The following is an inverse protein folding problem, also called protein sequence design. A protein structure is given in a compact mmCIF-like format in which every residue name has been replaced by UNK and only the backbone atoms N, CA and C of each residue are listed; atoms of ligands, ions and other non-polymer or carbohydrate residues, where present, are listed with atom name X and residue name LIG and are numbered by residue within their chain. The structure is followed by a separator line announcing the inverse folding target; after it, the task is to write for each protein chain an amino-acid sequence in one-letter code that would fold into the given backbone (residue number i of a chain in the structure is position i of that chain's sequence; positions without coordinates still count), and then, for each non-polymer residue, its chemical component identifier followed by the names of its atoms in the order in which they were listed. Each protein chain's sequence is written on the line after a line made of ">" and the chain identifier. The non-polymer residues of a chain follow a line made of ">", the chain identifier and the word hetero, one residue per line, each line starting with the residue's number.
data_IF_621731003642
#
_entry.id   IF_621731003642
#
_cell.length_a   1.000
_cell.length_b   1.000
_cell.length_c   1.000
_cell.angle_alpha   90.00
_cell.angle_beta   90.00
_cell.angle_gamma   90.00
#
_symmetry.space_group_name_H-M   'P 1'
#
loop_
_entity.id
_entity.type
_entity.pdbx_description
1 polymer ?
#
# COMPACT_ATOMS: atom_id res chain seq x y z
N UNK A 1 -43.47 9.30 -30.04
CA UNK A 1 -43.07 9.91 -28.46
C UNK A 1 -42.55 8.72 -27.44
N UNK A 2 -42.94 7.56 -28.13
CA UNK A 2 -42.46 5.58 -27.28
C UNK A 2 -41.03 5.47 -27.70
N UNK A 3 -40.25 5.57 -28.65
CA UNK A 3 -38.63 5.77 -29.27
C UNK A 3 -38.22 6.53 -28.04
N UNK A 4 -38.19 7.70 -27.86
CA UNK A 4 -37.63 8.16 -26.86
C UNK A 4 -37.09 8.04 -25.77
N UNK A 5 -38.59 7.42 -25.41
CA UNK A 5 -38.33 6.65 -23.84
C UNK A 5 -37.16 5.74 -23.08
N UNK A 6 -37.37 4.54 -24.26
CA UNK A 6 -35.97 3.39 -24.36
C UNK A 6 -35.01 3.62 -24.66
N UNK A 7 -34.45 5.00 -25.20
CA UNK A 7 -33.29 5.44 -25.55
C UNK A 7 -32.52 6.23 -24.09
N UNK A 8 -33.43 6.60 -23.38
CA UNK A 8 -33.12 7.34 -21.86
C UNK A 8 -32.98 6.14 -20.70
N UNK A 9 -34.02 5.38 -20.87
CA UNK A 9 -34.00 4.24 -19.90
C UNK A 9 -32.49 3.25 -20.18
N UNK A 10 -32.05 3.12 -21.76
CA UNK A 10 -30.70 2.18 -21.71
C UNK A 10 -29.71 3.33 -21.53
N UNK A 11 -29.49 4.72 -21.94
CA UNK A 11 -28.34 5.56 -21.66
C UNK A 11 -28.03 5.16 -19.33
N UNK A 12 -29.60 5.46 -18.94
CA UNK A 12 -29.15 5.62 -17.71
C UNK A 12 -28.61 4.13 -17.19
N UNK A 13 -29.31 2.92 -17.85
CA UNK A 13 -28.38 1.73 -17.56
C UNK A 13 -27.17 0.84 -17.41
N UNK A 14 -26.74 1.95 -18.36
CA UNK A 14 -24.87 1.97 -19.08
C UNK A 14 -24.31 3.14 -18.19
N UNK A 15 -24.80 4.23 -17.40
CA UNK A 15 -24.23 4.80 -16.04
C UNK A 15 -24.17 4.31 -14.93
N UNK A 16 -24.80 3.16 -14.58
CA UNK A 16 -24.53 1.97 -13.46
C UNK A 16 -23.32 1.09 -13.71
N UNK A 17 -23.32 1.07 -14.58
CA UNK A 17 -21.67 -0.18 -15.26
C UNK A 17 -20.36 0.64 -15.01
N UNK A 18 -20.47 2.08 -15.37
CA UNK A 18 -19.39 3.19 -15.02
C UNK A 18 -19.06 2.75 -12.73
N UNK A 19 -19.43 2.26 -12.76
CA UNK A 19 -18.71 1.94 -11.43
C UNK A 19 -17.17 2.51 -10.78
N UNK A 20 -17.09 3.22 -10.11
CA UNK A 20 -16.22 3.96 -9.67
C UNK A 20 -15.19 2.54 -9.53
N UNK A 21 -14.56 2.24 -10.12
CA UNK A 21 -13.46 0.78 -9.66
C UNK A 21 -12.43 1.70 -9.13
N UNK A 22 -12.97 1.72 -7.80
CA UNK A 22 -12.01 1.77 -6.90
C UNK A 22 -10.30 0.84 -7.05
N UNK A 23 -9.04 2.08 -7.17
CA UNK A 23 -8.01 1.29 -8.13
C UNK A 23 -7.69 0.19 -7.21
N UNK A 24 -7.39 -0.81 -7.66
CA UNK A 24 -6.35 -1.83 -7.14
C UNK A 24 -5.06 -1.98 -7.43
N UNK A 25 -4.21 -2.09 -7.12
CA UNK A 25 -2.72 -2.29 -7.73
C UNK A 25 -2.50 -4.10 -7.80
N UNK A 26 -1.96 -4.02 -9.02
CA UNK A 26 -1.55 -5.18 -9.54
C UNK A 26 -2.80 -6.46 -9.67
N UNK A 27 -4.35 -6.13 -9.02
CA UNK A 27 -5.31 -6.95 -8.55
C UNK A 27 -5.27 -7.42 -7.31
N UNK A 28 -4.71 -7.23 -6.49
CA UNK A 28 -4.47 -7.90 -5.18
C UNK A 28 -4.56 -6.84 -3.93
N UNK A 29 -4.02 -5.70 -3.95
CA UNK A 29 -4.19 -4.20 -3.03
C UNK A 29 -5.24 -3.33 -3.30
N UNK A 30 -6.09 -3.60 -2.87
CA UNK A 30 -7.28 -2.65 -2.95
C UNK A 30 -6.66 -0.57 -2.45
N UNK A 31 -6.63 0.16 -2.77
CA UNK A 31 -6.67 1.46 -2.57
C UNK A 31 -7.42 1.68 -1.78
N UNK A 32 -9.31 1.21 -1.58
CA UNK A 32 -10.13 1.45 -0.87
C UNK A 32 -10.48 0.84 0.27
N UNK A 33 -9.17 -0.36 0.35
CA UNK A 33 -8.71 -0.54 1.83
C UNK A 33 -7.43 -0.60 2.75
N UNK A 34 -7.21 0.45 1.70
CA UNK A 34 -6.09 1.44 2.70
C UNK A 34 -4.72 0.84 2.38
N UNK A 35 -4.99 0.03 1.52
CA UNK A 35 -2.84 0.16 0.52
C UNK A 35 -3.04 1.08 -0.14
N UNK A 36 -1.42 1.39 -0.29
CA UNK A 36 -1.10 2.68 -0.81
C UNK A 36 0.70 1.61 -1.38
N UNK A 37 1.28 2.40 -2.55
CA UNK A 37 2.64 2.50 -3.09
C UNK A 37 3.36 3.49 -2.42
N UNK A 38 4.84 2.79 -1.65
CA UNK A 38 5.64 3.93 -1.12
C UNK A 38 6.99 3.81 -1.07
N UNK A 39 8.32 4.48 -1.25
CA UNK A 39 9.48 3.52 -1.03
C UNK A 39 9.88 4.02 0.36
N UNK A 40 11.18 2.82 0.52
CA UNK A 40 11.43 2.78 2.01
C UNK A 40 12.80 4.07 2.09
N UNK A 41 12.33 4.84 2.72
CA UNK A 41 14.00 5.55 2.86
C UNK A 41 14.68 5.56 3.77
N UNK A 42 13.78 4.66 5.17
CA UNK A 42 14.82 4.65 6.20
C UNK A 42 14.36 3.02 6.86
N UNK A 43 15.24 2.39 7.57
CA UNK A 43 15.21 1.05 8.16
C UNK A 43 15.52 1.66 9.82
N UNK A 44 14.19 1.32 11.08
CA UNK A 44 15.05 1.61 11.86
C UNK A 44 14.48 0.58 13.12
N UNK A 45 15.46 0.18 13.75
CA UNK A 45 15.11 -0.57 15.15
C UNK A 45 13.77 -0.40 16.19
N UNK A 46 13.52 -1.43 16.96
CA UNK A 46 12.15 -1.06 17.67
C UNK A 46 12.47 0.33 18.95
N UNK A 47 13.35 0.26 18.98
CA UNK A 47 14.02 1.51 19.97
C UNK A 47 13.98 2.86 19.54
N UNK A 48 14.71 2.93 18.13
CA UNK A 48 13.82 3.89 17.52
C UNK A 48 12.89 4.57 16.73
N UNK A 49 11.99 3.21 16.43
CA UNK A 49 10.38 3.61 16.26
C UNK A 49 9.54 3.72 17.50
N UNK A 50 10.44 3.41 19.03
CA UNK A 50 9.44 4.08 19.79
C UNK A 50 10.08 5.70 20.23
N UNK A 51 11.08 6.23 20.00
CA UNK A 51 11.45 6.74 20.30
C UNK A 51 10.62 8.39 19.34
N UNK A 52 10.51 7.88 17.90
CA UNK A 52 10.05 8.70 17.21
C UNK A 52 8.74 8.78 16.96
N UNK A 53 7.88 7.81 17.84
CA UNK A 53 6.51 8.22 17.91
C UNK A 53 5.55 8.53 16.54
N UNK A 54 5.04 7.03 16.26
CA UNK A 54 4.17 7.29 15.14
C UNK A 54 2.56 7.39 15.87
N UNK A 55 2.09 8.04 15.76
CA UNK A 55 0.76 8.21 16.85
C UNK A 55 -0.35 7.66 15.89
N UNK A 56 -0.09 6.61 14.63
CA UNK A 56 -0.95 6.01 14.22
C UNK A 56 -1.24 4.39 14.93
N UNK A 57 -0.33 3.92 15.11
CA UNK A 57 0.31 2.48 15.70
C UNK A 57 0.55 2.43 17.30
N UNK A 58 -0.20 2.86 18.08
CA UNK A 58 0.33 2.99 19.33
C UNK A 58 -0.36 1.76 20.05
N UNK A 59 -0.81 1.11 19.30
CA UNK A 59 -1.14 -0.07 19.90
C UNK A 59 -0.92 -1.58 19.54
N UNK A 60 0.25 -1.85 19.09
CA UNK A 60 0.68 -2.77 18.12
C UNK A 60 2.14 -3.17 19.26
N UNK A 61 2.22 -4.28 19.37
CA UNK A 61 2.87 -5.25 20.14
C UNK A 61 4.18 -4.98 19.37
N UNK A 62 5.31 -4.30 20.18
CA UNK A 62 6.86 -4.16 19.74
C UNK A 62 7.49 -5.01 20.55
N UNK A 63 8.24 -5.83 19.52
CA UNK A 63 9.86 -6.83 20.51
C UNK A 63 10.78 -6.00 19.98
N UNK A 64 12.01 -6.24 21.06
CA UNK A 64 13.24 -5.90 20.77
C UNK A 64 13.87 -6.22 19.68
N UNK A 65 13.71 -6.97 19.10
CA UNK A 65 14.31 -7.75 17.83
C UNK A 65 13.20 -7.01 16.65
N UNK A 66 12.40 -6.52 16.86
CA UNK A 66 11.64 -6.00 15.76
C UNK A 66 12.31 -4.65 14.63
N UNK A 67 11.94 -4.75 13.55
CA UNK A 67 12.78 -3.75 12.68
C UNK A 67 11.52 -3.14 12.16
N UNK A 68 11.52 -1.50 11.39
CA UNK A 68 10.60 -1.35 11.08
C UNK A 68 11.06 -0.31 9.49
N UNK A 69 10.48 -0.34 8.52
CA UNK A 69 10.56 0.89 7.51
C UNK A 69 9.83 1.49 7.77
N UNK A 70 10.58 2.98 6.91
CA UNK A 70 9.85 4.06 7.04
C UNK A 70 9.41 4.50 5.48
N UNK A 71 8.72 4.33 5.43
CA UNK A 71 7.39 4.31 4.03
C UNK A 71 7.59 5.50 3.37
N UNK A 72 7.75 6.28 2.38
CA UNK A 72 7.40 7.79 1.89
C UNK A 72 6.38 7.52 0.84
N UNK A 73 5.58 7.92 0.69
CA UNK A 73 4.35 7.60 -0.18
C UNK A 73 4.98 8.83 -1.31
N UNK A 74 4.57 7.91 -2.25
CA UNK A 74 5.24 8.79 -3.59
C UNK A 74 4.35 9.78 -4.11
N UNK A 75 2.81 10.46 -3.81
CA UNK A 75 1.93 10.89 -4.40
C UNK A 75 2.18 12.61 -3.21
N UNK A 76 2.41 12.25 -1.71
CA UNK A 76 2.64 12.95 -0.83
C UNK A 76 3.82 13.01 -0.40
N UNK A 77 4.61 13.76 -0.02
CA UNK A 77 5.58 14.48 0.87
C UNK A 77 5.21 14.65 1.90
N UNK A 78 4.54 14.75 2.83
CA UNK A 78 4.24 15.70 3.65
C UNK A 78 4.36 14.50 4.93
N UNK A 79 4.02 13.16 4.83
CA UNK A 79 3.74 12.50 5.74
C UNK A 79 4.28 10.99 5.15
N UNK A 80 4.92 10.19 5.88
CA UNK A 80 5.47 8.87 5.75
C UNK A 80 4.82 7.90 6.63
N UNK A 81 4.80 6.93 6.70
CA UNK A 81 4.72 5.94 7.73
C UNK A 81 5.41 4.69 8.06
N UNK A 82 5.00 4.09 9.08
CA UNK A 82 6.02 2.99 9.41
C UNK A 82 5.05 2.25 9.48
N UNK A 83 6.12 0.76 9.38
CA UNK A 83 5.66 -0.22 9.14
C UNK A 83 6.75 -1.65 9.45
N UNK A 84 6.19 -2.88 10.37
CA UNK A 84 6.98 -3.62 10.68
C UNK A 84 7.45 -3.90 10.02
N UNK A 85 8.88 -4.78 9.79
CA UNK A 85 9.83 -5.79 8.71
C UNK A 85 10.01 -7.12 9.31
N UNK A 86 9.22 -8.06 8.44
CA UNK A 86 9.58 -9.08 8.54
C UNK A 86 11.32 -9.62 8.14
N UNK A 87 11.37 -10.62 9.27
CA UNK A 87 12.90 -11.37 9.11
C UNK A 87 12.55 -12.16 7.81
N UNK A 88 13.39 -11.94 7.00
CA UNK A 88 13.42 -13.14 5.62
C UNK A 88 12.94 -12.33 4.17
N UNK A 89 12.19 -11.24 4.66
CA UNK A 89 11.71 -10.74 3.40
C UNK A 89 12.36 -9.83 2.58
N UNK A 90 13.71 -9.57 3.22
CA UNK A 90 15.30 -9.25 2.36
C UNK A 90 14.89 -7.56 2.15
N UNK A 91 14.04 -6.94 2.42
CA UNK A 91 13.48 -5.45 2.25
C UNK A 91 14.62 -4.48 2.62
N UNK A 92 14.66 -3.81 2.03
CA UNK A 92 15.85 -2.16 2.03
C UNK A 92 15.42 -1.00 1.83
N UNK A 93 16.19 -0.12 2.43
CA UNK A 93 16.39 1.58 1.47
C UNK A 93 16.07 1.20 0.34
N UNK A 94 14.92 1.86 -0.33
CA UNK A 94 15.48 2.04 -2.01
C UNK A 94 14.00 1.27 -2.67
N UNK A 95 13.58 0.14 -2.20
CA UNK A 95 12.62 -0.62 -2.77
C UNK A 95 11.31 0.24 -2.69
N UNK A 96 10.40 -0.09 -4.08
CA UNK A 96 8.99 0.07 -3.65
C UNK A 96 8.05 -1.12 -2.86
N UNK A 97 7.17 -0.80 -2.36
CA UNK A 97 6.80 -1.49 -1.61
C UNK A 97 5.22 -0.90 -1.62
N UNK A 98 4.40 -1.96 -1.10
CA UNK A 98 2.67 -1.83 -0.86
C UNK A 98 2.60 -2.03 0.49
N UNK A 99 2.39 -0.99 1.01
CA UNK A 99 1.57 -1.00 2.55
C UNK A 99 0.39 -0.92 3.19
N UNK A 100 -0.62 -0.90 4.21
CA UNK A 100 -1.77 -0.64 4.50
C UNK A 100 -1.64 0.41 5.35
N UNK A 101 -2.04 1.59 5.47
CA UNK A 101 -2.17 2.59 5.81
C UNK A 101 -2.79 2.45 7.23
N UNK A 102 -3.49 1.78 7.06
CA UNK A 102 -4.93 1.67 8.20
C UNK A 102 -4.66 0.69 9.16
N UNK A 103 -3.55 -0.64 8.75
CA UNK A 103 -3.65 -1.99 9.59
C UNK A 103 -2.10 -1.83 9.93
N UNK A 104 -1.95 -1.57 11.14
CA UNK A 104 -0.77 -1.19 11.50
C UNK A 104 -0.06 -2.83 11.99
N UNK A 105 -1.28 -3.90 12.83
CA UNK A 105 -1.11 -4.75 13.14
C UNK A 105 -0.83 -6.47 12.42
N UNK A 106 -1.17 -6.03 11.18
CA UNK A 106 -0.58 -7.50 9.82
C UNK A 106 0.17 -7.04 8.87
N UNK A 107 0.59 -8.04 8.61
CA UNK A 107 2.41 -7.57 8.01
C UNK A 107 2.53 -6.68 7.22
N UNK A 108 2.97 -5.29 7.06
CA UNK A 108 2.22 -4.31 6.91
C UNK A 108 3.10 -3.70 5.74
N UNK A 109 3.75 -4.56 4.97
CA UNK A 109 4.74 -4.34 4.01
C UNK A 109 4.85 -5.46 3.11
N UNK A 110 4.94 -5.38 1.81
CA UNK A 110 5.34 -5.85 1.18
C UNK A 110 6.03 -5.70 -0.45
N UNK A 111 6.88 -6.19 -0.75
CA UNK A 111 7.76 -5.95 -2.01
C UNK A 111 6.81 -5.95 -3.06
N UNK A 112 6.93 -4.81 -3.86
CA UNK A 112 6.41 -4.53 -5.12
C UNK A 112 7.40 -5.30 -6.44
N UNK A 113 8.59 -5.78 -6.20
CA UNK A 113 9.16 -6.08 -6.91
C UNK A 113 10.01 -7.23 -6.49
N UNK A 114 10.25 -8.35 -6.65
CA UNK A 114 11.43 -9.57 -5.85
C UNK A 114 12.96 -8.40 -6.58
N UNK A 115 13.42 -8.25 -5.18
CA UNK A 115 14.89 -7.95 -6.04
C UNK A 115 15.67 -9.14 -6.39
N UNK A 116 15.63 -9.13 -7.51
CA UNK A 116 15.98 -10.55 -8.35
C UNK A 116 15.37 -10.27 -10.07
N UNK A 117 14.05 -9.78 -10.09
CA UNK A 117 14.20 -9.44 -11.30
C UNK A 117 14.49 -8.36 -12.32
N UNK A 118 15.69 -8.25 -12.48
CA UNK A 118 16.47 -7.50 -13.59
C UNK A 118 15.17 -7.71 -14.85
N UNK A 119 14.80 -6.63 -15.44
CA UNK A 119 13.86 -6.43 -16.12
C UNK A 119 14.90 -7.14 -17.73
N UNK A 120 14.18 -8.43 -18.19
CA UNK A 120 14.90 -9.33 -18.84
C UNK A 120 16.06 -10.22 -18.44
N UNK A 121 15.40 -11.43 -18.48
CA UNK A 121 16.22 -12.68 -18.62
C UNK A 121 15.72 -13.38 -19.18
N UNK A 122 15.13 -13.87 -20.48
CA UNK A 122 14.89 -15.33 -20.75
C UNK A 122 15.66 -16.37 -20.97
N UNK A 123 14.85 -17.58 -20.67
CA UNK A 123 15.47 -18.90 -21.05
C UNK A 123 16.04 -18.98 -22.10
#
# INVERSE_FOLDING_TARGET
>A
MQNSMLSIAAALALLVLSGCSTPVYENQYAVSEGWRIGKVTKLVTAEEFLQTGSPRCQGMEIRPNDRFAFIQRQVTRARGHFAKVDPGTGIAVGDEVYFNAWKCDQPPIVPKAPRGAKAGQTP
#
